data_IF_810796284642
#
_entry.id   IF_810796284642
#
_cell.length_a   1.000
_cell.length_b   1.000
_cell.length_c   1.000
_cell.angle_alpha   90.00
_cell.angle_beta   90.00
_cell.angle_gamma   90.00
#
_symmetry.space_group_name_H-M   'P 1'
#
loop_
_entity.id
_entity.type
_entity.pdbx_description
1 polymer ?
#
# COMPACT_ATOMS: atom_id res chain seq x y z
N UNK A 1 -17.79 39.84 12.86
CA UNK A 1 -17.61 38.63 12.06
C UNK A 1 -16.62 37.94 10.97
N UNK A 2 -15.40 39.13 11.36
CA UNK A 2 -14.74 38.64 9.78
C UNK A 2 -13.79 37.49 10.35
N UNK A 3 -13.60 36.79 11.56
CA UNK A 3 -12.62 35.98 12.15
C UNK A 3 -13.13 34.46 11.88
N UNK A 4 -14.43 34.18 12.01
CA UNK A 4 -14.89 32.85 11.43
C UNK A 4 -14.77 32.26 10.32
N UNK A 5 -14.91 33.21 8.82
CA UNK A 5 -14.56 32.92 7.63
C UNK A 5 -13.17 32.10 7.49
N UNK A 6 -12.68 33.16 8.15
CA UNK A 6 -10.80 33.25 8.10
C UNK A 6 -10.27 31.50 8.62
N UNK A 7 -11.01 31.40 9.59
CA UNK A 7 -10.79 29.86 9.86
C UNK A 7 -11.52 28.61 9.70
N UNK A 8 -12.30 28.60 8.62
CA UNK A 8 -12.90 27.76 7.71
C UNK A 8 -12.14 27.79 6.74
N UNK A 9 -11.70 28.61 5.81
CA UNK A 9 -10.85 29.10 4.92
C UNK A 9 -9.89 27.77 4.96
N UNK A 10 -9.15 28.76 6.26
CA UNK A 10 -7.28 28.01 6.44
C UNK A 10 -7.53 26.42 6.72
N UNK A 11 -8.88 25.69 7.56
CA UNK A 11 -8.93 24.27 7.36
C UNK A 11 -9.20 23.66 6.34
N UNK A 12 -10.47 24.40 5.83
CA UNK A 12 -10.47 23.42 4.17
C UNK A 12 -9.21 23.25 3.33
N UNK A 13 -8.45 24.53 3.43
CA UNK A 13 -7.69 24.90 2.72
C UNK A 13 -5.79 23.67 3.00
N UNK A 14 -6.12 23.92 4.39
CA UNK A 14 -5.12 22.63 5.10
C UNK A 14 -5.52 21.20 4.83
N UNK A 15 -6.74 20.96 5.13
CA UNK A 15 -7.69 19.76 4.49
C UNK A 15 -7.57 19.65 2.86
N UNK A 16 -7.19 19.80 1.89
CA UNK A 16 -7.43 20.13 0.52
C UNK A 16 -6.17 19.72 -0.07
N UNK A 17 -5.09 20.45 0.62
CA UNK A 17 -3.72 20.37 0.22
C UNK A 17 -2.83 19.11 0.58
N UNK A 18 -3.14 18.36 1.49
CA UNK A 18 -2.49 17.02 1.87
C UNK A 18 -3.10 15.50 1.21
N UNK A 19 -3.78 16.06 0.08
CA UNK A 19 -3.85 14.55 -0.82
C UNK A 19 -1.93 14.01 -0.64
N UNK A 20 -1.91 13.08 0.36
CA UNK A 20 -0.62 12.50 0.66
C UNK A 20 -0.75 10.96 -0.13
N UNK A 21 -0.60 11.56 -2.03
CA UNK A 21 -0.30 10.39 -2.82
C UNK A 21 0.58 9.45 -2.50
N UNK A 22 0.23 7.65 -2.17
CA UNK A 22 0.69 6.77 -1.86
C UNK A 22 1.26 6.42 -2.92
N UNK A 23 2.66 6.72 -3.13
CA UNK A 23 3.25 6.22 -4.12
C UNK A 23 4.20 4.78 -3.96
N UNK A 24 3.66 3.63 -4.60
CA UNK A 24 4.12 2.31 -4.48
C UNK A 24 5.62 2.23 -5.34
N UNK A 25 6.50 1.41 -5.36
CA UNK A 25 7.17 1.03 -6.24
C UNK A 25 7.25 0.32 -7.70
N UNK A 26 7.15 0.47 -8.74
CA UNK A 26 6.75 -0.25 -9.51
C UNK A 26 7.47 -0.83 -10.35
N UNK A 27 8.82 -0.94 -10.20
CA UNK A 27 9.94 -2.08 -10.51
C UNK A 27 10.52 -2.63 -9.71
N UNK A 28 10.86 -3.92 -10.09
CA UNK A 28 11.80 -5.04 -9.16
C UNK A 28 12.79 -5.78 -10.40
N UNK A 29 14.06 -5.70 -9.34
CA UNK A 29 15.21 -6.69 -10.08
C UNK A 29 14.50 -8.05 -10.17
N UNK A 30 14.38 -8.58 -11.72
CA UNK A 30 14.57 -9.93 -11.65
C UNK A 30 14.98 -11.02 -11.35
N UNK A 31 15.07 -11.37 -9.93
CA UNK A 31 15.21 -12.01 -8.95
C UNK A 31 14.40 -13.61 -8.56
N UNK A 32 14.41 -14.47 -9.12
CA UNK A 32 13.82 -15.33 -8.23
C UNK A 32 13.88 -15.93 -6.41
N UNK A 33 13.10 -15.50 -5.75
CA UNK A 33 13.18 -15.94 -4.51
C UNK A 33 11.72 -15.50 -3.89
N UNK A 34 10.79 -16.94 -4.02
CA UNK A 34 9.76 -16.80 -3.80
C UNK A 34 8.77 -16.89 -2.26
N UNK A 35 8.12 -15.93 -1.97
CA UNK A 35 7.43 -15.96 -0.80
C UNK A 35 5.86 -15.65 -0.61
N UNK A 36 5.51 -16.92 0.31
CA UNK A 36 4.44 -17.16 0.89
C UNK A 36 3.14 -16.31 1.10
N UNK A 37 2.23 -15.63 0.85
CA UNK A 37 1.59 -14.88 1.49
C UNK A 37 -0.19 -15.08 1.26
N UNK A 38 -0.89 -14.72 2.09
CA UNK A 38 -2.22 -14.95 2.25
C UNK A 38 -3.31 -13.36 2.25
N UNK A 39 -4.21 -13.21 1.55
CA UNK A 39 -5.34 -12.16 1.87
C UNK A 39 -4.97 -11.01 0.49
N UNK A 40 -4.25 -11.54 -0.45
CA UNK A 40 -4.51 -11.13 -1.73
C UNK A 40 -5.97 -10.84 -2.06
N UNK A 41 -6.86 -12.14 -1.86
CA UNK A 41 -8.43 -12.08 -2.04
C UNK A 41 -9.04 -12.02 -0.56
N UNK A 42 -10.08 -11.36 -0.71
CA UNK A 42 -10.92 -11.56 0.47
C UNK A 42 -11.46 -12.80 1.16
N UNK A 43 -10.86 -14.12 0.48
CA UNK A 43 -11.45 -14.93 1.18
C UNK A 43 -10.54 -16.10 1.68
N UNK A 44 -9.06 -15.04 1.57
CA UNK A 44 -7.53 -15.52 2.65
C UNK A 44 -7.29 -16.65 1.83
N UNK A 45 -6.86 -17.06 0.70
CA UNK A 45 -6.46 -17.51 -0.03
C UNK A 45 -4.70 -17.74 -0.20
N UNK A 46 -3.88 -18.21 0.26
CA UNK A 46 -2.97 -18.56 -0.32
C UNK A 46 -2.05 -18.02 -1.84
N UNK A 47 -1.02 -17.08 -1.48
CA UNK A 47 -0.15 -16.97 -3.10
C UNK A 47 0.91 -16.73 -2.87
N UNK A 48 1.87 -16.86 -4.01
CA UNK A 48 3.28 -16.74 -3.78
C UNK A 48 3.80 -15.35 -4.87
N UNK A 49 4.43 -14.70 -4.38
CA UNK A 49 5.38 -13.80 -4.69
C UNK A 49 6.67 -14.26 -5.44
N UNK A 50 7.17 -14.08 -6.79
CA UNK A 50 8.22 -14.14 -7.41
C UNK A 50 9.61 -13.97 -6.41
N UNK A 51 9.25 -12.49 -5.69
CA UNK A 51 10.57 -12.12 -5.10
C UNK A 51 9.82 -11.49 -3.87
N UNK A 52 10.74 -10.96 -2.74
CA UNK A 52 10.45 -10.40 -1.82
C UNK A 52 10.26 -8.61 -2.11
N UNK A 53 10.81 -8.61 -3.38
CA UNK A 53 10.47 -6.74 -3.64
C UNK A 53 8.80 -7.03 -4.36
N UNK A 54 8.75 -7.57 -5.41
CA UNK A 54 7.40 -8.06 -5.68
C UNK A 54 6.09 -8.47 -5.08
N UNK A 55 6.19 -8.49 -3.87
CA UNK A 55 5.47 -8.70 -2.43
C UNK A 55 5.14 -7.54 -2.10
N UNK A 56 6.20 -6.54 -1.78
CA UNK A 56 6.44 -5.17 -1.49
C UNK A 56 5.57 -4.14 -1.96
N UNK A 57 5.94 -4.33 -3.23
CA UNK A 57 4.88 -3.51 -4.35
C UNK A 57 3.20 -3.85 -4.08
N UNK A 58 3.13 -5.29 -3.91
CA UNK A 58 2.15 -5.72 -3.96
C UNK A 58 1.03 -5.57 -2.55
N UNK A 59 2.27 -5.34 -1.35
CA UNK A 59 1.88 -4.86 -0.16
C UNK A 59 1.50 -3.29 0.27
N UNK A 60 2.30 -2.83 -0.70
CA UNK A 60 1.73 -1.21 -0.78
C UNK A 60 0.74 -0.56 -1.50
N UNK A 61 -0.01 -1.40 -2.70
CA UNK A 61 -0.91 -1.31 -3.04
C UNK A 61 -2.13 -2.09 -2.26
N UNK A 62 -1.93 -3.07 -1.81
CA UNK A 62 -2.53 -3.41 -0.92
C UNK A 62 -2.55 -4.29 0.63
N UNK A 63 -2.90 -3.14 1.63
CA UNK A 63 -2.33 -3.44 3.26
C UNK A 63 -2.96 -4.73 3.21
N UNK A 64 -3.97 -5.63 3.06
CA UNK A 64 -4.94 -6.67 3.06
C UNK A 64 -3.33 -8.20 3.15
N UNK A 65 -2.60 -8.02 2.41
CA UNK A 65 -1.48 -9.35 2.06
C UNK A 65 -0.18 -9.09 3.39
N UNK A 66 -0.20 -10.53 3.66
CA UNK A 66 0.09 -10.69 4.59
C UNK A 66 0.98 -12.01 4.37
N UNK A 67 2.37 -11.73 5.18
CA UNK A 67 3.22 -12.70 5.12
C UNK A 67 3.15 -14.20 5.65
N UNK A 68 3.42 -15.27 5.22
CA UNK A 68 3.22 -16.43 5.41
C UNK A 68 4.73 -17.32 6.05
N UNK A 69 5.53 -17.24 4.64
CA UNK A 69 6.92 -17.85 4.68
C UNK A 69 7.29 -17.69 4.16
N UNK A 70 8.50 -17.83 3.96
CA UNK A 70 9.61 -17.68 2.79
C UNK A 70 8.97 -19.40 1.98
N UNK A 71 9.57 -19.12 0.87
CA UNK A 71 9.56 -19.93 -0.35
C UNK A 71 8.03 -20.21 -0.78
N UNK A 72 7.47 -20.66 -1.94
CA UNK A 72 6.11 -21.13 -2.38
C UNK A 72 4.96 -21.36 -1.53
N UNK A 73 4.19 -20.91 -1.43
CA UNK A 73 2.68 -21.69 -1.26
C UNK A 73 2.91 -23.15 -1.95
#
# INVERSE_FOLDING_TARGET
>A
MKGGIAVIVLAFVLCTNIVLARRCPLFCRLVYDPVCVCGEDSKGNQHTYGSSCSLGVASCINPDIRFVKRGKC
#
